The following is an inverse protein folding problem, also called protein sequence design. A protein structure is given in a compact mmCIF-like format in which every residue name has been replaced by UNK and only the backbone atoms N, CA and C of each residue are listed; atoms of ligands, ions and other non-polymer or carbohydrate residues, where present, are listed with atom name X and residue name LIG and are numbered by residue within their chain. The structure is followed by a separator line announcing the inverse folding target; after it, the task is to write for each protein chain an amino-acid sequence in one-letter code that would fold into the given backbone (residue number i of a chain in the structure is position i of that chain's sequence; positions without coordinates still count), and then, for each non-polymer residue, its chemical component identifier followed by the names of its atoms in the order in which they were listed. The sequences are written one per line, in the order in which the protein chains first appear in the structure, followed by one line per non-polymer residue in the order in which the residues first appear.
data_IF_704038403601
#
_entry.id   IF_704038403601
#
_cell.length_a   1.000
_cell.length_b   1.000
_cell.length_c   1.000
_cell.angle_alpha   90.00
_cell.angle_beta   90.00
_cell.angle_gamma   90.00
#
_symmetry.space_group_name_H-M   'P 1'
#
loop_
_entity.id
_entity.type
_entity.pdbx_description
1 polymer ?
#
# COMPACT_ATOMS: atom_id res chain seq x y z
N UNK A 1 8.67 -4.46 -1.04
CA UNK A 1 9.40 -5.74 -0.60
C UNK A 1 8.49 -7.13 -0.25
N UNK A 2 7.49 -7.07 0.43
CA UNK A 2 6.75 -8.19 0.97
C UNK A 2 5.56 -8.59 -0.23
N UNK A 3 5.16 -7.54 -0.58
CA UNK A 3 3.71 -7.78 -1.66
C UNK A 3 4.49 -7.84 -3.34
N UNK A 4 5.76 -8.00 -3.49
CA UNK A 4 6.54 -7.95 -4.75
C UNK A 4 6.19 -9.52 -5.29
N UNK A 5 5.73 -10.79 -4.42
CA UNK A 5 5.81 -12.09 -4.10
C UNK A 5 4.35 -12.13 -4.74
N UNK A 6 3.26 -11.44 -4.17
CA UNK A 6 2.01 -11.84 -4.77
C UNK A 6 1.59 -12.18 -5.72
N UNK A 7 1.66 -11.56 -7.20
CA UNK A 7 1.40 -12.11 -8.62
C UNK A 7 2.10 -13.02 -8.56
N UNK A 8 3.32 -13.60 -8.44
CA UNK A 8 3.77 -14.84 -8.74
C UNK A 8 3.43 -15.49 -7.87
N UNK A 9 2.85 -16.62 -6.89
CA UNK A 9 2.52 -17.11 -5.86
C UNK A 9 2.22 -18.33 -6.92
N UNK A 10 1.31 -18.42 -7.84
CA UNK A 10 0.75 -19.55 -8.66
C UNK A 10 2.10 -20.73 -9.11
N UNK A 11 2.96 -19.78 -9.99
CA UNK A 11 4.28 -20.15 -10.33
C UNK A 11 5.48 -20.64 -9.00
N UNK A 12 5.35 -20.01 -8.46
CA UNK A 12 5.67 -20.45 -6.73
C UNK A 12 5.19 -21.72 -6.17
N UNK A 13 4.08 -21.84 -6.50
CA UNK A 13 3.37 -23.08 -5.99
C UNK A 13 3.69 -24.37 -6.66
N UNK A 14 3.50 -23.66 -8.14
CA UNK A 14 3.27 -25.32 -9.76
C UNK A 14 5.06 -25.76 -9.23
N UNK A 15 5.83 -24.76 -8.74
CA UNK A 15 7.54 -25.38 -9.07
C UNK A 15 7.59 -25.94 -7.44
N UNK A 16 7.20 -25.68 -6.15
CA UNK A 16 7.50 -25.92 -5.42
C UNK A 16 8.47 -24.82 -4.68
N UNK A 17 8.27 -23.86 -4.71
CA UNK A 17 9.19 -22.71 -4.12
C UNK A 17 8.45 -22.29 -3.17
N UNK A 18 9.78 -22.47 -1.84
CA UNK A 18 8.89 -21.74 -0.51
C UNK A 18 9.53 -20.26 -0.92
N UNK A 19 8.82 -19.58 -0.50
CA UNK A 19 8.58 -18.19 -0.71
C UNK A 19 7.55 -17.73 0.35
N UNK A 20 8.03 -16.56 1.53
CA UNK A 20 7.05 -16.36 2.18
C UNK A 20 5.66 -16.20 2.11
N UNK A 21 5.09 -15.90 0.66
CA UNK A 21 3.88 -15.56 0.28
C UNK A 21 3.31 -16.63 0.12
N UNK A 22 4.12 -18.09 -0.47
CA UNK A 22 3.43 -19.38 -0.43
C UNK A 22 2.80 -19.41 0.68
N UNK A 23 4.09 -19.35 2.12
CA UNK A 23 3.76 -19.59 3.13
C UNK A 23 2.91 -19.14 4.06
N UNK A 24 2.21 -18.07 4.17
CA UNK A 24 1.63 -17.16 4.87
C UNK A 24 0.49 -16.68 4.10
N UNK A 25 -0.07 -16.69 2.48
CA UNK A 25 -0.90 -16.46 1.82
C UNK A 25 -1.29 -15.10 1.32
N UNK A 26 -1.82 -15.18 0.22
CA UNK A 26 -2.35 -14.10 -0.17
C UNK A 26 -3.03 -12.68 0.37
N UNK A 27 -4.35 -13.49 1.87
CA UNK A 27 -4.95 -12.79 1.84
C UNK A 27 -4.30 -11.72 3.07
N UNK A 28 -3.67 -12.92 3.65
CA UNK A 28 -2.63 -12.47 5.15
C UNK A 28 -1.48 -11.17 4.46
N UNK A 29 -0.78 -11.63 3.43
CA UNK A 29 0.20 -10.65 3.49
C UNK A 29 -0.30 -9.20 2.63
N UNK A 30 -1.45 -9.29 1.59
CA UNK A 30 -1.89 -8.21 1.18
C UNK A 30 -2.50 -7.73 2.34
N UNK A 31 -2.79 -7.97 4.04
CA UNK A 31 -3.98 -7.35 4.79
C UNK A 31 -2.43 -6.35 5.57
N UNK A 32 -1.54 -7.62 5.81
CA UNK A 32 0.17 -7.00 6.51
C UNK A 32 0.49 -5.57 5.96
N UNK A 33 0.33 -5.47 4.63
CA UNK A 33 0.84 -4.45 3.75
C UNK A 33 -0.33 -3.46 3.80
N UNK A 34 -1.15 -3.46 3.33
CA UNK A 34 -2.57 -2.54 3.55
C UNK A 34 -1.95 -2.16 5.20
N UNK A 35 -2.28 -2.66 6.51
CA UNK A 35 -2.52 -1.93 7.42
C UNK A 35 -0.71 -1.13 8.03
N UNK A 36 0.51 -1.60 7.26
CA UNK A 36 1.83 -1.01 7.65
C UNK A 36 1.66 0.00 6.70
N UNK A 37 1.08 -0.24 5.42
CA UNK A 37 0.82 1.64 4.55
C UNK A 37 0.28 2.74 5.07
N UNK A 38 -1.14 2.08 5.69
CA UNK A 38 -2.24 2.62 6.17
C UNK A 38 -1.43 3.38 8.01
N UNK A 39 -0.69 2.81 8.26
CA UNK A 39 -0.44 3.25 9.77
C UNK A 39 1.10 4.27 8.95
N UNK A 40 1.38 4.07 8.14
CA UNK A 40 2.44 5.18 7.39
C UNK A 40 1.71 6.54 7.33
N UNK A 41 0.72 5.90 6.56
CA UNK A 41 -0.31 7.41 5.97
C UNK A 41 -0.85 8.16 7.36
N UNK A 42 -1.31 7.42 8.45
CA UNK A 42 -1.86 7.90 9.74
C UNK A 42 -0.47 8.78 10.10
N UNK A 43 0.57 8.20 10.68
CA UNK A 43 1.72 8.75 11.03
C UNK A 43 2.25 10.29 10.25
N UNK A 44 2.23 10.59 8.79
CA UNK A 44 2.36 11.25 8.17
C UNK A 44 1.05 11.92 7.97
N UNK A 45 0.08 12.20 8.48
CA UNK A 45 -0.71 12.90 8.89
C UNK A 45 -0.66 13.55 10.23
N UNK A 46 -0.28 12.80 11.26
CA UNK A 46 -0.24 12.86 12.87
C UNK A 46 0.77 14.25 12.67
N UNK A 47 2.12 14.09 12.16
CA UNK A 47 3.04 14.50 12.06
C UNK A 47 2.69 16.36 11.45
N UNK A 48 1.98 16.13 10.19
CA UNK A 48 0.81 16.66 9.26
C UNK A 48 0.25 17.79 10.55
N UNK A 49 -0.18 17.52 11.49
CA UNK A 49 -1.09 17.84 12.22
C UNK A 49 -0.63 18.78 13.55
N UNK A 50 0.62 18.09 13.86
CA UNK A 50 1.14 17.99 15.43
C UNK A 50 2.44 19.16 14.63
N UNK A 51 2.92 19.38 13.46
CA UNK A 51 4.15 20.05 13.62
C UNK A 51 4.02 21.59 13.52
N UNK A 52 4.55 22.30 14.03
CA UNK A 52 4.62 24.00 14.29
C UNK A 52 4.61 24.73 12.84
N UNK A 53 3.71 25.93 12.53
CA UNK A 53 3.40 26.67 11.46
C UNK A 53 4.65 26.78 10.71
N UNK A 54 4.79 26.73 9.46
CA UNK A 54 5.38 26.72 8.33
C UNK A 54 6.73 25.59 8.22
N UNK A 55 6.35 24.40 9.39
CA UNK A 55 7.01 23.12 8.86
C UNK A 55 7.00 22.88 7.28
N UNK A 56 5.60 22.17 6.93
CA UNK A 56 4.75 22.09 6.09
C UNK A 56 4.13 22.91 4.78
N UNK A 57 3.73 22.54 3.69
CA UNK A 57 1.85 22.93 3.64
C UNK A 57 1.20 21.96 3.82
N UNK A 58 0.45 22.48 5.05
CA UNK A 58 -0.33 21.75 5.64
C UNK A 58 -1.18 21.12 4.76
N UNK A 59 -1.78 21.93 3.83
CA UNK A 59 -2.95 21.17 2.83
C UNK A 59 -2.76 19.68 1.99
N UNK A 60 -1.41 19.71 1.51
CA UNK A 60 -0.90 18.67 0.46
C UNK A 60 -0.61 17.71 1.72
N UNK A 61 0.22 17.84 3.12
CA UNK A 61 0.62 16.77 3.88
C UNK A 61 -0.47 16.18 4.61
N UNK A 62 -1.93 17.13 5.00
CA UNK A 62 -3.08 16.10 5.37
C UNK A 62 -4.01 15.55 4.38
N UNK A 63 -3.99 16.34 3.86
CA UNK A 63 -5.20 16.32 2.83
C UNK A 63 -4.86 15.15 1.76
N UNK A 64 -3.54 15.13 1.28
CA UNK A 64 -3.17 14.05 0.19
C UNK A 64 -2.87 13.06 0.95
N UNK A 65 -1.85 12.98 2.10
CA UNK A 65 -2.08 11.70 2.67
C UNK A 65 -3.66 10.68 3.32
N UNK A 66 -4.33 11.78 3.33
CA UNK A 66 -5.79 11.50 3.46
C UNK A 66 -6.43 10.69 2.31
N UNK A 67 -6.13 11.80 1.06
CA UNK A 67 -6.39 10.87 -0.13
C UNK A 67 -5.56 9.41 -0.27
N UNK A 68 -4.65 9.02 -0.27
CA UNK A 68 -3.64 7.82 -0.37
C UNK A 68 -4.71 7.02 0.24
N UNK A 69 -4.77 7.55 1.73
CA UNK A 69 -5.24 6.40 2.45
C UNK A 69 -6.16 5.59 2.47
N UNK A 70 -6.99 6.22 2.23
CA UNK A 70 -8.92 6.17 1.48
C UNK A 70 -8.98 5.62 -0.12
N UNK A 71 -7.74 5.93 -0.99
CA UNK A 71 -7.54 5.22 -2.15
C UNK A 71 -6.45 3.46 -1.97
N UNK A 72 -5.74 3.55 -0.97
CA UNK A 72 -5.50 2.26 -0.76
C UNK A 72 -6.56 1.36 0.11
N UNK A 73 -7.19 1.77 0.89
CA UNK A 73 -8.69 0.73 1.84
C UNK A 73 -9.45 0.74 0.89
N UNK A 74 -9.39 1.37 -0.21
CA UNK A 74 -10.53 1.44 -1.57
C UNK A 74 -10.38 0.25 -2.52
N UNK A 75 -8.63 -0.09 -2.97
CA UNK A 75 -8.36 -1.08 -3.35
C UNK A 75 -7.99 -1.81 -2.99
N UNK A 76 -7.60 -2.24 -1.31
CA UNK A 76 -7.67 -3.22 -0.22
C UNK A 76 -9.64 -4.15 -0.37
N UNK A 77 -10.26 -3.03 -0.40
CA UNK A 77 -11.68 -3.60 -0.46
C UNK A 77 -12.29 -4.61 -1.96
N UNK A 78 -11.31 -3.81 -2.80
CA UNK A 78 -11.92 -4.13 -4.24
C UNK A 78 -10.93 -5.81 -4.04
N UNK A 79 -9.88 -5.93 -3.46
CA UNK A 79 -9.72 -7.56 -3.79
C UNK A 79 -9.59 -8.12 -3.29
N UNK A 80 -9.89 -9.21 -4.81
CA UNK A 80 -10.45 -11.02 -4.50
C UNK A 80 -9.20 -11.30 -4.48
N UNK A 81 -8.88 -12.26 -2.89
CA UNK A 81 -7.58 -13.22 -3.09
C UNK A 81 -6.73 -14.05 -3.74
N UNK A 82 -8.53 -14.50 -4.17
CA UNK A 82 -8.42 -16.00 -5.03
C UNK A 82 -8.28 -16.16 -6.36
N UNK A 83 -8.24 -14.37 -7.07
CA UNK A 83 -8.35 -14.28 -8.49
C UNK A 83 -6.96 -13.36 -8.59
N UNK A 84 -6.03 -14.29 -9.77
CA UNK A 84 -4.63 -13.98 -9.67
C UNK A 84 -4.56 -12.52 -10.39
N UNK A 85 -5.72 -12.33 -11.55
CA UNK A 85 -5.77 -10.82 -11.74
C UNK A 85 -6.10 -9.88 -10.98
N UNK A 86 -6.92 -10.04 -10.29
CA UNK A 86 -6.99 -9.18 -8.56
C UNK A 86 -6.33 -9.07 -7.98
N UNK A 87 -5.21 -10.06 -7.95
CA UNK A 87 -4.10 -9.69 -6.74
C UNK A 87 -2.93 -9.20 -7.66
N UNK A 88 -2.58 -9.40 -8.89
CA UNK A 88 -1.52 -8.26 -9.85
C UNK A 88 -2.51 -7.10 -9.73
N UNK A 89 -3.66 -6.83 -10.07
CA UNK A 89 -3.96 -5.57 -10.06
C UNK A 89 -4.04 -4.78 -8.49
N UNK A 90 -4.32 -5.46 -7.49
CA UNK A 90 -3.42 -4.78 -6.52
C UNK A 90 -2.52 -4.54 -6.13
N UNK A 91 -1.68 -5.29 -6.64
CA UNK A 91 0.23 -4.86 -6.62
C UNK A 91 0.16 -3.93 -7.34
N UNK A 92 -0.48 -3.47 -8.71
CA UNK A 92 -0.51 -2.39 -9.42
C UNK A 92 -0.16 -1.25 -8.45
N UNK A 93 -1.33 -0.97 -7.79
CA UNK A 93 -2.07 -0.20 -7.06
C UNK A 93 -1.06 0.06 -6.09
N UNK A 94 -0.18 -0.70 -5.00
CA UNK A 94 0.62 -0.43 -4.65
C UNK A 94 1.72 0.41 -5.23
N UNK A 95 2.17 0.50 -6.31
CA UNK A 95 3.16 1.00 -7.17
C UNK A 95 2.40 2.24 -7.32
N UNK A 96 1.30 2.34 -7.69
CA UNK A 96 0.27 3.75 -8.08
C UNK A 96 0.53 4.78 -6.63
N UNK A 97 0.05 3.77 -5.97
CA UNK A 97 0.06 4.91 -4.45
C UNK A 97 1.87 5.64 -4.39
N UNK A 98 2.62 4.62 -4.71
CA UNK A 98 4.31 5.26 -4.25
C UNK A 98 4.45 6.29 -5.31
N UNK A 99 4.09 6.06 -6.57
CA UNK A 99 4.17 7.02 -7.44
C UNK A 99 3.55 8.69 -7.39
N UNK A 100 2.24 8.17 -6.37
CA UNK A 100 1.71 9.71 -6.14
C UNK A 100 2.10 9.86 -4.90
N UNK A 101 2.83 9.29 -4.03
CA UNK A 101 3.46 9.86 -3.29
C UNK A 101 4.45 10.66 -3.23
N UNK A 102 5.68 10.15 -4.51
CA UNK A 102 6.53 11.23 -5.11
C UNK A 102 6.01 12.43 -5.54
N UNK A 103 4.99 12.59 -6.23
CA UNK A 103 4.46 13.48 -6.77
C UNK A 103 4.11 14.69 -5.20
N UNK A 104 3.30 14.05 -4.42
CA UNK A 104 3.11 14.65 -2.76
C UNK A 104 4.12 15.28 -2.33
N UNK A 105 4.99 14.74 -2.12
CA UNK A 105 6.45 14.75 -1.69
C UNK A 105 7.34 16.30 -2.23
N UNK A 106 6.46 16.54 -3.33
CA UNK A 106 6.56 17.75 -3.69
C UNK A 106 6.24 19.18 -3.59
N UNK A 107 4.78 18.99 -3.02
CA UNK A 107 3.87 19.98 -2.72
C UNK A 107 3.92 19.85 -0.94
N UNK A 108 4.56 19.30 -0.69
CA UNK A 108 4.23 19.12 0.97
C UNK A 108 5.54 19.93 1.26
#
# INVERSE_FOLDING_TARGET
AVTKDLPDIEGDRAYNIDTFATKVGVPNIAKGATVCLLLNYVHAIGTGVLSTAGTFNKIPMIGGHIALALMLLNHFRSLTPTSIPSVKTYYKHIWDLFYLEYVLYTLI
#
